data_IF_111934302730
#
_entry.id   IF_111934302730
#
_cell.length_a   1.000
_cell.length_b   1.000
_cell.length_c   1.000
_cell.angle_alpha   90.00
_cell.angle_beta   90.00
_cell.angle_gamma   90.00
#
_symmetry.space_group_name_H-M   'P 1'
#
loop_
_entity.id
_entity.type
_entity.pdbx_description
1 polymer ?
#
# COMPACT_ATOMS: atom_id res chain seq x y z
N UNK A 1 7.08 -11.49 -30.90
CA UNK A 1 6.29 -10.98 -31.75
C UNK A 1 7.32 -10.92 -33.05
N UNK A 2 7.16 -11.71 -34.20
CA UNK A 2 7.88 -11.57 -34.56
C UNK A 2 7.99 -10.06 -35.43
N UNK A 3 9.66 -9.69 -35.66
CA UNK A 3 10.27 -8.14 -36.41
C UNK A 3 9.83 -8.65 -37.96
N UNK A 4 9.18 -7.90 -38.39
CA UNK A 4 8.43 -7.94 -39.93
C UNK A 4 9.62 -7.14 -40.44
N UNK A 5 10.28 -8.10 -41.52
CA UNK A 5 11.65 -7.60 -42.52
C UNK A 5 11.66 -6.38 -43.06
N UNK A 6 12.03 -5.21 -42.64
CA UNK A 6 11.62 -3.89 -42.99
C UNK A 6 12.00 -3.57 -44.23
N UNK A 7 11.16 -3.74 -45.81
CA UNK A 7 11.31 -2.76 -47.00
C UNK A 7 12.30 -2.48 -46.81
N UNK A 8 13.36 -3.05 -48.24
CA UNK A 8 15.02 -2.45 -48.44
C UNK A 8 14.71 -1.19 -49.13
N UNK A 9 14.63 0.16 -48.30
CA UNK A 9 14.45 1.65 -48.65
C UNK A 9 15.26 1.68 -50.18
N UNK A 10 16.52 1.27 -50.61
CA UNK A 10 17.19 1.78 -51.26
C UNK A 10 16.64 1.36 -52.97
N UNK A 11 15.56 0.23 -52.60
CA UNK A 11 14.96 -0.03 -54.14
C UNK A 11 13.40 0.63 -54.20
N UNK A 12 12.93 1.48 -53.46
CA UNK A 12 11.78 1.96 -53.70
C UNK A 12 11.98 3.23 -54.60
N UNK A 13 10.86 3.46 -55.40
CA UNK A 13 10.98 5.09 -55.94
C UNK A 13 10.27 6.15 -55.52
N UNK A 14 10.52 7.63 -55.89
CA UNK A 14 9.66 8.33 -54.92
C UNK A 14 8.43 8.55 -55.06
N UNK A 15 7.79 7.58 -55.66
CA UNK A 15 6.42 7.50 -55.27
C UNK A 15 5.88 6.44 -53.99
N UNK A 16 6.25 5.04 -54.11
CA UNK A 16 6.33 4.32 -53.32
C UNK A 16 7.22 4.61 -52.33
N UNK A 17 7.56 6.05 -52.13
CA UNK A 17 8.95 6.07 -50.63
C UNK A 17 7.59 7.05 -49.97
N UNK A 18 6.78 7.81 -50.95
CA UNK A 18 5.70 9.13 -50.45
C UNK A 18 4.75 7.85 -50.09
N UNK A 19 4.26 7.07 -50.61
CA UNK A 19 3.20 6.36 -50.31
C UNK A 19 3.60 5.64 -48.94
N UNK A 20 4.69 4.98 -48.77
CA UNK A 20 5.06 4.65 -47.66
C UNK A 20 5.26 5.32 -46.48
N UNK A 21 5.87 6.54 -46.50
CA UNK A 21 5.81 7.88 -45.18
C UNK A 21 4.46 7.74 -44.93
N UNK A 22 3.26 8.54 -45.73
CA UNK A 22 2.06 8.85 -45.38
C UNK A 22 1.25 7.67 -44.56
N UNK A 23 1.59 6.06 -45.29
CA UNK A 23 1.22 4.99 -43.92
C UNK A 23 1.60 5.33 -42.79
N UNK A 24 3.11 5.51 -42.84
CA UNK A 24 3.80 5.68 -41.47
C UNK A 24 3.03 6.52 -40.88
N UNK A 25 3.26 7.70 -41.28
CA UNK A 25 2.54 9.34 -40.47
C UNK A 25 1.40 8.68 -40.32
N UNK A 26 0.42 7.99 -41.04
CA UNK A 26 -0.93 7.57 -40.25
C UNK A 26 -0.95 6.63 -38.80
N UNK A 27 0.14 5.57 -39.33
CA UNK A 27 -0.04 4.31 -37.87
C UNK A 27 0.65 5.18 -36.83
N UNK A 28 1.55 6.19 -36.56
CA UNK A 28 2.23 6.78 -36.07
C UNK A 28 1.15 8.10 -35.29
N UNK A 29 0.18 8.63 -35.82
CA UNK A 29 -0.91 9.36 -35.13
C UNK A 29 -1.86 8.48 -34.47
N UNK A 30 -2.40 6.98 -35.13
CA UNK A 30 -3.23 6.01 -34.66
C UNK A 30 -2.33 5.74 -32.95
N UNK A 31 -0.95 5.12 -33.23
CA UNK A 31 -0.51 4.97 -32.03
C UNK A 31 -0.45 6.16 -31.28
N UNK A 32 -0.33 7.54 -31.16
CA UNK A 32 -0.28 8.62 -30.30
C UNK A 32 -1.66 8.43 -29.68
N UNK A 33 -2.73 8.38 -30.57
CA UNK A 33 -4.02 8.35 -30.14
C UNK A 33 -4.23 7.49 -29.07
N UNK A 34 -3.69 6.19 -29.49
CA UNK A 34 -3.85 4.60 -28.90
C UNK A 34 -3.02 5.33 -27.45
N UNK A 35 -1.67 5.85 -27.15
CA UNK A 35 -1.13 5.83 -26.23
C UNK A 35 -1.95 7.01 -25.10
N UNK A 36 -2.39 8.30 -25.72
CA UNK A 36 -2.95 9.41 -25.18
C UNK A 36 -3.89 8.72 -24.82
N UNK A 37 -4.65 7.92 -25.01
CA UNK A 37 -6.06 7.19 -24.06
C UNK A 37 -5.94 6.40 -23.11
N UNK A 38 -4.67 5.87 -23.26
CA UNK A 38 -4.36 4.66 -22.76
C UNK A 38 -3.18 5.32 -21.32
N UNK A 39 -3.07 6.63 -21.43
CA UNK A 39 -2.77 7.33 -20.83
C UNK A 39 -3.53 7.97 -19.43
N UNK A 40 -4.47 8.65 -20.05
CA UNK A 40 -5.46 9.04 -19.31
C UNK A 40 -6.40 8.36 -18.82
N UNK A 41 -6.74 6.57 -19.13
CA UNK A 41 -7.47 6.15 -18.45
C UNK A 41 -6.65 5.76 -16.79
N UNK A 42 -5.18 5.01 -17.79
CA UNK A 42 -4.41 4.88 -16.50
C UNK A 42 -4.58 5.86 -15.43
N UNK A 43 -4.24 7.11 -15.80
CA UNK A 43 -3.96 7.76 -14.80
C UNK A 43 -5.64 8.58 -14.02
N UNK A 44 -6.59 7.71 -14.54
CA UNK A 44 -8.14 7.77 -14.26
C UNK A 44 -8.25 6.34 -12.81
N UNK A 45 -7.75 5.63 -13.47
CA UNK A 45 -8.08 4.40 -12.56
C UNK A 45 -6.93 4.44 -11.62
N UNK A 46 -5.50 5.39 -11.65
CA UNK A 46 -4.58 5.56 -10.67
C UNK A 46 -5.16 6.35 -9.52
N UNK A 47 -5.79 7.40 -9.97
CA UNK A 47 -7.20 7.85 -8.79
C UNK A 47 -7.70 7.28 -8.01
N UNK A 48 -8.58 6.39 -8.90
CA UNK A 48 -9.66 6.09 -7.77
C UNK A 48 -9.29 4.83 -7.15
N UNK A 49 -8.52 3.88 -7.32
CA UNK A 49 -7.35 3.43 -6.04
C UNK A 49 -6.80 4.50 -5.30
N UNK A 50 -6.10 5.22 -5.38
CA UNK A 50 -5.54 6.02 -3.87
C UNK A 50 -6.99 6.42 -3.67
N UNK A 51 -8.24 6.96 -3.75
CA UNK A 51 -9.54 7.63 -3.27
C UNK A 51 -10.13 5.96 -2.54
N UNK A 52 -9.90 4.67 -3.26
CA UNK A 52 -10.60 3.77 -2.13
C UNK A 52 -9.06 3.50 -1.35
N UNK A 53 -8.29 3.32 -1.34
CA UNK A 53 -7.35 3.22 -0.74
C UNK A 53 -7.32 4.20 0.39
N UNK A 54 -7.49 5.73 0.50
CA UNK A 54 -7.79 6.27 1.43
C UNK A 54 -9.16 5.88 2.22
N UNK A 55 -10.10 5.59 1.32
CA UNK A 55 -11.73 5.18 2.18
C UNK A 55 -11.31 4.02 3.15
N UNK A 56 -10.56 2.96 2.63
CA UNK A 56 -10.14 1.96 3.33
C UNK A 56 -8.97 1.76 4.68
N UNK A 57 -8.33 2.52 4.43
CA UNK A 57 -6.88 2.77 5.42
C UNK A 57 -6.48 3.99 5.80
N UNK A 58 -7.52 5.28 5.56
CA UNK A 58 -6.94 6.83 5.81
C UNK A 58 -7.92 7.43 7.16
N UNK A 59 -8.56 6.51 7.43
CA UNK A 59 -9.52 6.85 8.41
C UNK A 59 -9.22 6.36 9.53
N UNK A 60 -8.82 6.64 10.61
CA UNK A 60 -7.91 5.87 12.31
C UNK A 60 -9.32 6.19 13.24
N UNK A 61 -10.22 6.48 13.01
CA UNK A 61 -11.34 6.95 14.06
C UNK A 61 -12.68 6.26 13.73
N UNK A 62 -13.13 5.43 12.74
CA UNK A 62 -14.48 5.29 12.26
C UNK A 62 -14.49 4.00 11.46
N UNK A 63 -14.06 3.23 12.08
CA UNK A 63 -14.60 1.55 11.71
C UNK A 63 -16.02 1.78 11.91
N UNK A 64 -16.60 1.30 10.32
CA UNK A 64 -18.27 0.97 10.68
C UNK A 64 -17.99 -0.33 11.48
N UNK A 65 -18.69 -0.43 12.92
CA UNK A 65 -18.43 -1.73 13.14
C UNK A 65 -19.42 -2.82 12.74
N UNK A 66 -19.39 -3.86 13.28
CA UNK A 66 -19.91 -5.17 12.84
C UNK A 66 -19.82 -5.98 11.54
N UNK A 67 -20.75 -6.65 10.98
CA UNK A 67 -20.95 -7.35 9.68
C UNK A 67 -21.03 -6.57 8.48
N UNK A 68 -21.73 -6.00 8.62
CA UNK A 68 -22.09 -4.83 7.46
C UNK A 68 -20.58 -3.95 7.48
N UNK A 69 -20.03 -3.67 8.44
CA UNK A 69 -18.60 -2.91 8.37
C UNK A 69 -17.68 -3.85 7.34
N UNK A 70 -17.33 -4.89 7.99
CA UNK A 70 -16.81 -6.15 7.24
C UNK A 70 -16.98 -6.46 5.88
N UNK A 71 -18.75 -6.59 5.37
CA UNK A 71 -19.00 -6.68 4.28
C UNK A 71 -18.45 -5.34 2.93
N UNK A 72 -18.90 -3.90 3.57
CA UNK A 72 -18.46 -2.86 3.10
C UNK A 72 -16.40 -3.18 2.47
N UNK A 73 -15.56 -3.53 3.63
CA UNK A 73 -14.65 -3.51 3.35
C UNK A 73 -14.37 -4.69 2.41
N UNK A 74 -14.99 -5.75 2.45
CA UNK A 74 -14.84 -6.92 1.38
C UNK A 74 -15.13 -6.18 -0.03
N UNK A 75 -16.30 -5.98 0.15
CA UNK A 75 -16.56 -5.15 -1.52
C UNK A 75 -15.54 -4.02 -2.23
N UNK A 76 -14.79 -3.18 -1.19
CA UNK A 76 -13.93 -2.23 -1.34
C UNK A 76 -12.41 -2.79 -1.96
N UNK A 77 -12.35 -3.86 -1.14
CA UNK A 77 -10.96 -4.74 -1.45
C UNK A 77 -10.91 -5.51 -3.12
N UNK A 78 -12.51 -6.00 -3.26
CA UNK A 78 -12.64 -6.76 -4.60
C UNK A 78 -12.57 -5.32 -5.70
N UNK A 79 -13.37 -4.43 -5.05
CA UNK A 79 -12.99 -2.95 -6.57
C UNK A 79 -11.92 -2.70 -6.68
N UNK A 80 -10.95 -2.63 -5.76
CA UNK A 80 -9.66 -2.19 -5.50
C UNK A 80 -8.94 -3.07 -6.54
N UNK A 81 -8.98 -4.20 -6.69
CA UNK A 81 -8.37 -5.64 -7.14
C UNK A 81 -9.00 -5.66 -8.60
N UNK A 82 -10.26 -5.26 -8.90
CA UNK A 82 -10.90 -5.19 -10.37
C UNK A 82 -9.77 -4.25 -10.75
N UNK A 83 -9.77 -2.91 -10.33
CA UNK A 83 -9.25 -1.92 -10.88
C UNK A 83 -7.66 -1.68 -10.95
N UNK A 84 -7.30 -2.61 -10.03
CA UNK A 84 -5.87 -3.10 -10.32
C UNK A 84 -5.69 -3.68 -11.89
N UNK A 85 -6.45 -4.89 -11.68
CA UNK A 85 -6.13 -5.98 -13.19
C UNK A 85 -6.51 -5.01 -14.33
N UNK A 86 -7.72 -4.18 -14.50
CA UNK A 86 -7.83 -3.08 -15.50
C UNK A 86 -6.50 -1.99 -15.75
N UNK A 87 -5.87 -1.84 -15.02
CA UNK A 87 -4.33 -0.52 -14.79
C UNK A 87 -4.03 -1.87 -15.71
N UNK A 88 -3.31 -2.99 -15.13
CA UNK A 88 -2.43 -4.28 -15.95
C UNK A 88 -2.27 -4.48 -17.08
N UNK A 89 -4.04 -4.63 -17.72
CA UNK A 89 -3.97 -4.82 -19.32
C UNK A 89 -3.92 -3.57 -19.90
N UNK A 90 -3.84 -2.04 -19.48
CA UNK A 90 -3.40 -1.44 -20.34
C UNK A 90 -2.08 -1.08 -20.11
N UNK A 91 -1.31 -1.87 -19.69
CA UNK A 91 0.45 -1.86 -19.13
C UNK A 91 0.66 -0.75 -18.49
N UNK A 92 0.23 -0.63 -17.42
CA UNK A 92 0.32 0.18 -16.25
C UNK A 92 1.43 -0.45 -15.25
N UNK A 93 1.80 -0.38 -14.08
CA UNK A 93 2.72 -0.89 -13.30
C UNK A 93 1.92 -1.62 -12.16
N UNK A 94 2.88 -3.23 -12.58
CA UNK A 94 2.14 -4.42 -11.78
C UNK A 94 1.83 -3.61 -10.15
N UNK A 95 1.41 -3.70 -9.04
CA UNK A 95 1.36 -3.95 -7.72
C UNK A 95 2.32 -4.92 -6.94
N UNK A 96 2.77 -3.92 -7.05
CA UNK A 96 4.53 -4.89 -6.34
C UNK A 96 3.57 -5.16 -4.35
N UNK A 97 3.86 -6.38 -4.41
CA UNK A 97 3.73 -6.93 -2.88
C UNK A 97 4.20 -6.33 -1.71
N UNK A 98 3.64 -5.09 -0.97
CA UNK A 98 4.09 -4.26 -0.42
C UNK A 98 4.53 -5.61 1.20
N UNK A 99 6.19 -5.35 1.02
CA UNK A 99 6.33 -6.26 2.04
C UNK A 99 6.18 -5.32 2.97
N UNK A 100 5.19 -5.86 4.12
CA UNK A 100 4.63 -5.11 5.40
C UNK A 100 5.57 -5.22 6.31
N UNK A 101 6.46 -4.65 6.38
CA UNK A 101 7.46 -3.85 7.75
C UNK A 101 6.40 -3.23 8.52
N UNK A 102 5.83 -5.03 9.43
CA UNK A 102 5.30 -4.23 10.80
C UNK A 102 6.31 -3.34 11.14
N UNK A 103 5.50 -2.39 11.86
CA UNK A 103 6.10 -1.47 12.37
C UNK A 103 6.48 -2.10 13.90
N UNK A 104 7.63 -2.50 13.89
CA UNK A 104 8.71 -3.07 15.20
C UNK A 104 8.71 -1.81 16.08
N UNK A 105 7.94 -1.82 17.51
CA UNK A 105 8.22 -0.86 17.79
C UNK A 105 9.52 -1.08 18.97
N UNK A 106 10.37 0.47 18.27
CA UNK A 106 10.94 0.48 19.27
C UNK A 106 11.30 0.45 20.49
N UNK A 107 11.94 -0.34 21.32
CA UNK A 107 11.98 -0.11 22.75
C UNK A 107 12.21 1.00 23.36
N UNK A 108 11.69 1.67 24.44
CA UNK A 108 11.57 2.68 24.67
C UNK A 108 13.24 3.40 25.16
N UNK A 109 13.89 4.28 24.79
CA UNK A 109 15.17 4.27 25.24
C UNK A 109 15.78 4.05 26.60
N UNK A 110 16.91 3.97 27.29
CA UNK A 110 17.55 3.74 28.55
C UNK A 110 17.08 4.92 29.37
N UNK A 111 17.79 5.77 28.93
CA UNK A 111 17.91 7.19 29.62
C UNK A 111 16.50 7.60 30.38
N UNK A 112 15.19 7.07 29.70
CA UNK A 112 13.82 7.45 30.06
C UNK A 112 13.93 7.14 31.31
N UNK A 113 13.42 8.42 32.56
CA UNK A 113 13.60 8.17 33.54
C UNK A 113 12.34 6.55 33.81
N UNK A 114 12.11 5.60 34.75
CA UNK A 114 11.38 4.64 34.29
C UNK A 114 10.94 4.41 36.06
N UNK A 115 10.01 4.16 36.23
CA UNK A 115 8.89 4.05 37.25
C UNK A 115 8.51 2.65 37.29
N UNK A 116 9.02 1.55 38.32
CA UNK A 116 8.89 0.42 38.50
C UNK A 116 7.62 0.01 39.23
N UNK A 117 6.23 -0.11 38.59
CA UNK A 117 5.08 -0.67 39.57
C UNK A 117 5.26 -2.46 39.43
N UNK A 118 5.07 -3.08 40.59
CA UNK A 118 5.23 -4.31 40.89
C UNK A 118 3.94 -5.29 40.84
N UNK A 119 3.04 -6.11 40.36
CA UNK A 119 2.45 -6.55 40.87
C UNK A 119 2.30 -7.77 41.65
N UNK A 120 2.78 -8.19 42.62
CA UNK A 120 2.76 -9.38 43.35
C UNK A 120 1.54 -9.91 44.05
N UNK A 121 1.04 -11.42 44.29
CA UNK A 121 0.07 -11.41 44.75
C UNK A 121 0.42 -11.65 46.61
N UNK A 122 -0.22 -11.13 47.47
CA UNK A 122 -0.29 -10.19 48.79
C UNK A 122 0.45 -11.70 49.67
N UNK A 123 0.45 -12.64 49.34
CA UNK A 123 1.27 -13.41 50.06
C UNK A 123 2.19 -14.65 48.65
N UNK A 124 3.74 -14.88 48.93
CA UNK A 124 4.29 -15.32 48.01
C UNK A 124 4.33 -16.95 48.72
N UNK A 125 4.06 -17.16 49.83
CA UNK A 125 3.80 -18.47 50.08
C UNK A 125 2.48 -19.75 50.26
N UNK A 126 2.88 -20.79 49.46
CA UNK A 126 1.66 -21.25 49.36
C UNK A 126 1.15 -21.85 50.73
N UNK A 127 -0.14 -22.27 50.43
CA UNK A 127 -0.93 -22.69 51.86
C UNK A 127 -0.25 -23.96 52.18
N UNK A 128 0.36 -24.94 51.62
CA UNK A 128 1.39 -26.36 51.90
C UNK A 128 2.76 -25.39 52.66
N UNK A 129 3.01 -24.47 53.10
CA UNK A 129 4.11 -23.83 53.77
C UNK A 129 5.24 -23.55 52.68
N UNK A 130 5.31 -23.66 51.04
CA UNK A 130 6.62 -23.68 50.75
C UNK A 130 6.29 -22.66 50.09
N UNK A 131 7.78 -21.97 49.50
CA UNK A 131 7.79 -20.20 48.89
C UNK A 131 7.82 -20.90 47.47
N UNK A 132 6.35 -20.33 47.11
CA UNK A 132 6.07 -19.95 45.29
C UNK A 132 7.43 -19.96 44.56
N UNK A 133 7.02 -20.50 43.45
CA UNK A 133 8.25 -20.53 42.34
C UNK A 133 7.63 -19.21 41.30
N UNK A 134 8.14 -18.25 40.53
CA UNK A 134 7.70 -17.53 39.25
C UNK A 134 7.75 -18.20 38.43
N UNK A 135 7.00 -18.18 37.72
CA UNK A 135 6.51 -19.04 36.14
C UNK A 135 5.92 -17.63 35.00
N UNK A 136 6.91 -17.36 34.21
CA UNK A 136 6.96 -16.51 33.45
C UNK A 136 6.97 -14.67 33.91
N UNK A 137 7.04 -14.61 33.39
CA UNK A 137 6.85 -12.53 33.88
C UNK A 137 6.43 -11.85 32.50
N UNK A 138 5.52 -11.06 32.77
CA UNK A 138 4.87 -9.98 31.69
C UNK A 138 5.04 -8.70 32.23
N UNK A 139 5.73 -8.11 30.65
CA UNK A 139 6.73 -6.60 31.51
C UNK A 139 5.43 -5.72 30.31
N UNK A 140 5.40 -4.78 30.84
CA UNK A 140 4.62 -3.57 29.49
C UNK A 140 4.78 -2.22 30.49
N UNK A 141 5.53 -1.35 29.29
CA UNK A 141 6.45 -0.43 29.46
C UNK A 141 5.35 0.71 29.04
N UNK A 142 5.18 2.06 29.58
CA UNK A 142 3.93 3.16 28.98
C UNK A 142 5.20 4.09 29.50
N UNK A 143 4.52 5.20 28.24
CA UNK A 143 4.90 7.06 28.71
C UNK A 143 4.20 7.61 29.46
N UNK A 144 4.56 8.19 30.84
CA UNK A 144 3.64 8.99 31.02
C UNK A 144 3.96 10.05 30.97
N UNK A 145 3.01 11.21 31.01
CA UNK A 145 3.19 12.75 30.55
C UNK A 145 2.97 13.41 31.48
N UNK A 146 3.86 14.35 31.35
CA UNK A 146 3.61 15.43 32.43
C UNK A 146 3.02 16.86 31.84
N UNK A 147 2.23 17.41 32.02
CA UNK A 147 1.24 19.06 30.97
C UNK A 147 2.39 19.90 31.71
N UNK A 148 3.27 20.88 30.68
CA UNK A 148 3.86 22.24 30.60
C UNK A 148 3.28 23.20 31.19
N UNK A 149 4.02 23.35 32.57
CA UNK A 149 3.50 24.34 33.40
C UNK A 149 3.77 25.37 32.67
N UNK A 150 2.66 27.02 32.70
CA UNK A 150 3.04 27.74 32.39
C UNK A 150 2.51 29.18 33.65
N UNK A 151 3.84 30.13 33.69
CA UNK A 151 3.92 31.21 34.71
C UNK A 151 3.59 32.41 33.90
N UNK A 152 3.10 33.25 34.89
CA UNK A 152 3.00 34.62 34.09
C UNK A 152 4.45 35.25 34.70
#
# INVERSE_FOLDING_TARGET
>A
MPLKTAPNLDHLDADALRALAAELMGKLERQAQDIHFKDTHIRKLTHEIAVLRRYRFGKKSEQLGGEQGLLLEDAVDADIAAIEQELINLGGPQPEPKTVTQPKRQALPPELPRIQVRHEPHTTTCSCGCQMQRIGEDTSEKLDYTPGVFSV
#
